data_IF_285297968272
#
_entry.id   IF_285297968272
#
_cell.length_a   1.000
_cell.length_b   1.000
_cell.length_c   1.000
_cell.angle_alpha   90.00
_cell.angle_beta   90.00
_cell.angle_gamma   90.00
#
_symmetry.space_group_name_H-M   'P 1'
#
loop_
_entity.id
_entity.type
_entity.pdbx_description
1 polymer ?
#
# COMPACT_ATOMS: atom_id res chain seq x y z
N UNK A 1 9.90 1.49 0.03
CA UNK A 1 9.70 -0.50 -0.06
C UNK A 1 9.96 -0.52 -1.66
N UNK A 2 10.60 -1.69 -1.75
CA UNK A 2 11.31 -2.12 -3.11
C UNK A 2 10.93 -3.31 -3.55
N UNK A 3 9.26 -3.38 -3.74
CA UNK A 3 7.97 -3.99 -3.84
C UNK A 3 7.31 -4.52 -5.09
N UNK A 4 6.91 -4.89 -5.79
CA UNK A 4 6.04 -5.26 -6.55
C UNK A 4 4.68 -5.86 -5.71
N UNK A 5 3.48 -5.77 -5.61
CA UNK A 5 2.19 -6.26 -5.18
C UNK A 5 0.95 -5.94 -6.03
N UNK A 6 0.16 -7.06 -6.73
CA UNK A 6 -0.56 -6.82 -7.42
C UNK A 6 -2.15 -6.85 -6.86
N UNK A 7 -2.96 -6.03 -6.49
CA UNK A 7 -4.33 -5.79 -6.16
C UNK A 7 -5.38 -5.99 -7.33
N UNK A 8 -6.40 -6.90 -6.99
CA UNK A 8 -7.64 -7.46 -7.19
C UNK A 8 -8.05 -5.87 -8.20
N UNK A 9 -9.44 -6.45 -9.38
CA UNK A 9 -9.28 -4.92 -10.15
C UNK A 9 -10.45 -4.01 -9.40
N UNK A 10 -10.80 -4.44 -8.72
CA UNK A 10 -12.09 -3.55 -7.61
C UNK A 10 -11.66 -3.29 -6.07
N UNK A 11 -10.31 -3.68 -5.93
CA UNK A 11 -10.06 -3.11 -4.78
C UNK A 11 -9.11 -1.50 -4.86
N UNK A 12 -9.68 -0.72 -3.47
CA UNK A 12 -8.17 0.35 -3.10
C UNK A 12 -7.06 -0.37 -2.62
N UNK A 13 -6.18 0.69 -3.09
CA UNK A 13 -4.65 0.35 -2.73
C UNK A 13 -4.12 1.82 -1.98
N UNK A 14 -4.43 2.07 -0.68
CA UNK A 14 -4.00 3.67 -0.17
C UNK A 14 -2.45 3.14 0.33
N UNK A 15 -1.27 4.02 0.34
CA UNK A 15 0.18 4.19 0.05
C UNK A 15 0.29 4.86 1.23
N UNK A 16 0.39 4.64 2.79
CA UNK A 16 0.86 5.73 3.44
C UNK A 16 2.70 5.41 4.11
N UNK A 17 2.96 6.53 4.84
CA UNK A 17 4.59 5.99 4.61
C UNK A 17 5.07 4.85 5.28
N UNK A 18 4.19 4.05 5.94
CA UNK A 18 5.00 2.62 6.86
C UNK A 18 4.08 1.67 6.40
N UNK A 19 2.96 2.04 5.24
CA UNK A 19 1.93 0.83 4.97
C UNK A 19 1.29 1.03 3.90
N UNK A 20 1.23 -0.47 3.44
CA UNK A 20 0.31 -0.39 2.37
C UNK A 20 -1.01 -1.04 2.53
N UNK A 21 -2.55 -0.93 2.56
CA UNK A 21 -3.31 -0.75 2.82
C UNK A 21 -4.23 -1.49 1.32
N UNK A 22 -4.54 -2.54 1.17
CA UNK A 22 -5.79 -3.04 0.10
C UNK A 22 -7.13 -3.44 0.83
N UNK A 23 -8.31 -2.31 0.06
CA UNK A 23 -9.39 -2.56 0.89
C UNK A 23 -10.52 -2.88 -0.24
N UNK A 24 -11.20 -4.07 -0.10
CA UNK A 24 -12.34 -3.91 -1.23
C UNK A 24 -13.31 -3.39 -1.13
N UNK A 25 -14.31 -3.66 -2.28
CA UNK A 25 -14.99 -2.60 -1.97
C UNK A 25 -16.30 -2.71 -1.30
N UNK A 26 -17.09 -1.65 -0.46
CA UNK A 26 -17.60 -1.01 0.28
C UNK A 26 -16.49 -1.26 2.20
N UNK A 27 -15.65 -1.59 1.65
CA UNK A 27 -14.29 -2.00 2.72
C UNK A 27 -14.67 -3.13 3.42
N UNK A 28 -15.55 -4.41 2.84
CA UNK A 28 -15.77 -5.75 3.59
C UNK A 28 -14.53 -6.42 3.73
N UNK A 29 -13.50 -6.20 3.01
CA UNK A 29 -12.38 -7.17 3.42
C UNK A 29 -11.15 -5.90 3.55
N UNK A 30 -10.28 -6.10 4.38
CA UNK A 30 -8.95 -5.19 4.39
C UNK A 30 -7.74 -6.43 4.48
N UNK A 31 -6.56 -6.13 3.85
CA UNK A 31 -5.51 -6.48 4.28
C UNK A 31 -4.07 -5.55 3.80
N UNK A 32 -3.43 -5.48 5.16
CA UNK A 32 -2.36 -3.89 5.59
C UNK A 32 -1.08 -5.15 5.46
N UNK A 33 -0.34 -4.39 4.46
CA UNK A 33 1.04 -4.67 4.93
C UNK A 33 1.95 -3.83 5.60
N UNK A 34 2.61 -4.25 6.51
CA UNK A 34 3.86 -3.35 7.21
C UNK A 34 5.20 -3.67 7.07
N UNK A 35 6.12 -2.77 6.91
CA UNK A 35 7.62 -3.26 6.87
C UNK A 35 8.41 -3.31 8.30
N UNK A 36 9.05 -4.20 8.83
CA UNK A 36 10.14 -4.19 9.96
C UNK A 36 11.14 -4.72 9.60
N UNK A 37 12.09 -4.12 10.53
CA UNK A 37 13.24 -4.78 10.23
C UNK A 37 13.87 -6.23 10.92
N UNK A 38 14.69 -6.85 10.33
CA UNK A 38 15.00 -8.40 10.78
C UNK A 38 16.00 -7.72 11.94
N UNK A 39 15.88 -8.20 13.50
CA UNK A 39 16.83 -7.92 14.03
C UNK A 39 17.52 -9.47 14.77
N UNK A 40 16.54 -10.47 13.95
CA UNK A 40 17.16 -12.13 14.62
C UNK A 40 17.26 -13.05 13.55
N UNK A 41 18.34 -13.53 13.48
CA UNK A 41 18.41 -14.91 12.84
C UNK A 41 17.24 -15.84 13.31
N UNK A 42 16.49 -15.79 12.13
CA UNK A 42 15.12 -17.03 12.12
C UNK A 42 14.86 -17.07 11.11
N UNK A 43 13.71 -18.44 11.35
CA UNK A 43 13.08 -18.46 10.15
C UNK A 43 11.63 -17.54 9.97
N UNK A 44 11.09 -17.19 8.77
CA UNK A 44 9.36 -16.73 8.83
C UNK A 44 8.20 -17.31 9.46
N UNK A 45 8.29 -18.70 9.53
CA UNK A 45 7.45 -19.24 10.91
C UNK A 45 7.80 -18.88 12.23
N UNK A 46 8.58 -19.03 12.78
CA UNK A 46 9.42 -18.93 14.21
C UNK A 46 9.28 -17.00 14.05
N UNK A 47 9.13 -16.41 13.28
CA UNK A 47 8.66 -14.51 13.36
C UNK A 47 7.80 -14.65 13.47
N UNK A 48 6.72 -15.16 12.80
CA UNK A 48 4.98 -15.31 13.02
C UNK A 48 4.89 -15.91 14.26
N UNK A 49 5.30 -16.99 14.43
CA UNK A 49 4.85 -17.54 16.01
C UNK A 49 5.26 -16.82 17.03
N UNK A 50 6.06 -15.94 16.89
CA UNK A 50 5.95 -14.95 17.67
C UNK A 50 4.66 -14.07 18.43
N UNK A 51 3.97 -13.43 17.13
CA UNK A 51 2.94 -12.91 17.33
C UNK A 51 1.37 -13.45 17.72
N UNK A 52 1.62 -14.79 17.19
CA UNK A 52 0.55 -15.73 17.70
C UNK A 52 0.79 -17.16 17.88
N UNK A 53 0.31 -18.11 18.38
CA UNK A 53 0.54 -19.29 18.90
C UNK A 53 -0.76 -20.68 18.39
N UNK A 54 -1.33 -19.88 18.04
CA UNK A 54 -3.22 -21.34 17.74
C UNK A 54 -3.42 -20.66 15.96
N UNK A 55 -2.31 -21.05 15.38
CA UNK A 55 -2.88 -21.02 13.98
C UNK A 55 -3.33 -21.71 13.14
N UNK A 56 -4.03 -22.57 12.01
CA UNK A 56 -4.68 -23.28 11.30
C UNK A 56 -4.04 -22.98 9.41
N UNK A 57 -4.22 -23.85 8.82
CA UNK A 57 -4.20 -23.53 7.33
C UNK A 57 -2.57 -22.79 6.97
N UNK A 58 -1.47 -23.49 7.97
CA UNK A 58 0.02 -23.04 7.77
C UNK A 58 0.58 -23.55 6.29
N UNK A 59 1.84 -22.87 5.37
CA UNK A 59 1.98 -22.74 4.49
C UNK A 59 3.25 -22.44 4.34
N UNK A 60 4.54 -23.02 4.53
CA UNK A 60 5.84 -22.40 3.77
C UNK A 60 5.52 -21.63 2.74
N UNK A 61 5.98 -20.38 2.24
CA UNK A 61 5.77 -19.85 0.70
C UNK A 61 7.50 -19.54 0.24
N UNK A 62 7.43 -19.47 -0.91
CA UNK A 62 8.59 -19.60 -1.79
C UNK A 62 7.87 -18.96 -2.88
N UNK A 63 8.11 -17.71 -2.96
CA UNK A 63 7.93 -16.60 -4.11
C UNK A 63 8.80 -15.93 -4.43
N UNK A 64 9.39 -15.63 -5.69
CA UNK A 64 10.26 -15.17 -6.54
C UNK A 64 11.44 -15.22 -5.77
N UNK A 65 11.73 -16.21 -5.12
CA UNK A 65 13.14 -16.66 -4.13
C UNK A 65 12.58 -15.87 -2.59
N UNK A 66 11.90 -15.40 -2.30
CA UNK A 66 11.53 -15.05 -0.89
C UNK A 66 11.23 -15.61 -0.29
N UNK A 67 11.86 -15.96 1.13
CA UNK A 67 10.90 -16.94 2.03
C UNK A 67 9.87 -16.02 2.66
N UNK A 68 8.84 -17.07 2.98
CA UNK A 68 7.81 -16.71 3.66
C UNK A 68 6.81 -17.63 4.69
N UNK A 69 6.35 -17.52 5.15
CA UNK A 69 5.05 -18.24 6.00
C UNK A 69 3.67 -17.57 6.22
N UNK A 70 3.12 -18.38 6.10
CA UNK A 70 1.11 -18.02 6.11
C UNK A 70 0.51 -18.97 7.05
N UNK A 71 -0.44 -18.32 7.53
CA UNK A 71 -1.72 -18.98 8.45
C UNK A 71 -2.64 -17.92 8.69
N UNK A 72 -3.26 -18.96 9.09
CA UNK A 72 -5.19 -18.32 9.70
C UNK A 72 -4.85 -18.40 11.03
N UNK A 73 -5.31 -17.48 11.87
CA UNK A 73 -5.64 -17.45 13.13
C UNK A 73 -6.91 -16.60 13.73
N UNK A 74 -7.33 -16.50 14.84
CA UNK A 74 -8.24 -16.32 15.46
C UNK A 74 -7.92 -15.14 16.11
N UNK A 75 -7.94 -13.81 16.00
CA UNK A 75 -7.54 -12.86 16.64
C UNK A 75 -8.55 -11.07 16.63
N UNK A 76 -8.54 -10.96 17.77
CA UNK A 76 -10.09 -9.71 18.02
C UNK A 76 -11.19 -10.03 17.36
N UNK A 77 -11.60 -10.99 18.04
CA UNK A 77 -12.58 -11.81 17.68
C UNK A 77 -13.31 -11.96 15.89
N UNK A 78 -11.92 -12.16 15.49
CA UNK A 78 -11.98 -12.25 13.76
C UNK A 78 -10.96 -13.56 13.09
N UNK A 79 -11.57 -14.00 12.24
CA UNK A 79 -10.90 -15.28 11.34
C UNK A 79 -9.84 -14.15 10.61
N UNK A 80 -8.42 -14.26 10.87
CA UNK A 80 -7.47 -12.99 9.95
C UNK A 80 -6.45 -14.23 9.26
N UNK A 81 -6.01 -14.06 8.38
CA UNK A 81 -4.98 -14.38 7.57
C UNK A 81 -3.76 -13.49 7.87
N UNK A 82 -2.30 -14.30 8.22
CA UNK A 82 -1.12 -13.63 8.41
C UNK A 82 -0.33 -14.28 7.35
N UNK A 83 0.47 -13.48 6.93
CA UNK A 83 1.79 -13.98 6.59
C UNK A 83 2.97 -13.00 6.76
N UNK A 84 4.42 -13.40 6.84
CA UNK A 84 5.30 -12.79 6.55
C UNK A 84 6.51 -13.21 5.88
N UNK A 85 7.13 -12.52 4.68
CA UNK A 85 8.11 -12.52 3.40
C UNK A 85 9.11 -11.89 4.18
N UNK A 86 10.00 -12.24 4.00
CA UNK A 86 11.66 -12.46 4.02
C UNK A 86 11.93 -11.95 2.78
N UNK A 87 12.76 -10.64 2.72
CA UNK A 87 13.46 -10.08 1.85
C UNK A 87 14.61 -9.31 2.33
N UNK A 88 15.96 -9.61 1.60
CA UNK A 88 17.10 -8.97 2.57
C UNK A 88 17.15 -8.88 3.50
N UNK A 89 16.97 -7.66 4.49
CA UNK A 89 17.45 -7.62 6.31
C UNK A 89 15.87 -7.00 6.73
N UNK A 90 14.64 -7.06 5.80
CA UNK A 90 13.49 -7.22 5.84
C UNK A 90 12.52 -8.19 6.05
N UNK A 91 11.20 -7.83 7.36
CA UNK A 91 9.95 -8.66 7.17
C UNK A 91 8.96 -7.90 7.02
N UNK A 92 8.35 -8.85 5.93
CA UNK A 92 7.08 -7.62 4.91
C UNK A 92 6.10 -8.57 5.58
N UNK A 93 5.03 -7.87 6.60
CA UNK A 93 4.03 -8.26 7.68
C UNK A 93 2.53 -8.28 7.03
N UNK A 94 2.20 -9.20 6.69
CA UNK A 94 0.21 -9.43 5.83
C UNK A 94 -0.43 -9.92 6.81
N UNK A 95 -1.68 -8.55 7.30
CA UNK A 95 -2.57 -8.64 8.05
C UNK A 95 -3.63 -8.75 7.48
N UNK A 96 -4.93 -9.40 7.30
CA UNK A 96 -5.50 -9.81 6.30
C UNK A 96 -7.31 -10.09 6.92
N UNK A 97 -8.33 -9.22 7.26
CA UNK A 97 -9.75 -9.75 8.04
C UNK A 97 -10.69 -9.00 7.23
N UNK A 98 -11.75 -9.65 7.25
CA UNK A 98 -13.00 -8.73 7.16
C UNK A 98 -13.51 -8.01 8.21
N UNK A 99 -13.83 -7.27 7.52
CA UNK A 99 -15.29 -5.97 8.27
C UNK A 99 -16.18 -6.33 9.48
N UNK A 100 -16.93 -7.44 8.59
CA UNK A 100 -17.99 -8.61 9.70
C UNK A 100 -17.00 -9.42 10.09
N UNK A 101 -17.05 -9.40 11.03
CA UNK A 101 -16.52 -10.44 12.30
C UNK A 101 -17.37 -12.31 11.50
N UNK A 102 -18.38 -12.09 11.19
CA UNK A 102 -19.15 -13.40 11.09
C UNK A 102 -19.48 -14.28 9.43
N UNK A 103 -18.51 -13.01 8.73
CA UNK A 103 -18.70 -12.56 7.17
C UNK A 103 -18.49 -13.70 6.55
N UNK A 104 -18.47 -14.53 5.38
CA UNK A 104 -17.99 -15.28 4.51
C UNK A 104 -16.37 -15.02 4.44
N UNK A 105 -15.33 -15.94 5.22
CA UNK A 105 -13.96 -15.20 5.22
C UNK A 105 -13.21 -16.12 4.01
N UNK A 106 -13.59 -17.42 3.73
CA UNK A 106 -13.80 -18.74 2.71
C UNK A 106 -13.26 -18.07 1.44
N UNK A 107 -14.41 -17.05 1.15
CA UNK A 107 -14.41 -16.24 -0.30
C UNK A 107 -13.48 -15.22 -0.35
N UNK A 108 -13.00 -14.21 0.72
CA UNK A 108 -12.33 -13.32 0.67
C UNK A 108 -10.49 -13.87 0.90
N UNK A 109 -10.38 -15.09 1.21
CA UNK A 109 -9.43 -15.43 1.44
C UNK A 109 -8.29 -15.97 0.31
N UNK A 110 -9.10 -16.46 -0.64
CA UNK A 110 -8.51 -16.60 -2.03
C UNK A 110 -8.13 -15.41 -2.74
N UNK A 111 -8.42 -14.27 -1.95
CA UNK A 111 -8.22 -12.90 -2.95
C UNK A 111 -6.64 -12.06 -2.07
N UNK A 112 -6.98 -12.53 -0.57
CA UNK A 112 -5.90 -12.28 0.18
C UNK A 112 -4.38 -13.23 -0.26
N UNK A 113 -5.04 -14.59 -0.31
CA UNK A 113 -3.56 -15.42 -0.92
C UNK A 113 -3.26 -14.73 -2.23
N UNK A 114 -4.28 -14.37 -2.88
CA UNK A 114 -3.47 -13.46 -4.35
C UNK A 114 -2.74 -12.59 -4.24
N UNK A 115 -3.11 -11.95 -3.49
CA UNK A 115 -1.96 -10.64 -3.07
C UNK A 115 -0.18 -10.70 -1.97
N UNK A 116 -0.84 -11.57 -1.43
CA UNK A 116 0.21 -12.40 -0.71
C UNK A 116 1.15 -13.21 -1.47
N UNK A 117 0.53 -13.61 -2.65
CA UNK A 117 1.21 -15.00 -3.47
C UNK A 117 1.90 -13.83 -4.80
N UNK A 118 1.24 -12.07 -4.90
CA UNK A 118 2.05 -11.20 -5.95
C UNK A 118 3.38 -10.63 -5.60
N UNK A 119 3.79 -10.76 -4.27
CA UNK A 119 5.16 -10.05 -3.87
C UNK A 119 6.03 -10.47 -4.73
N UNK A 120 6.87 -9.53 -5.08
CA UNK A 120 8.23 -9.84 -5.96
C UNK A 120 8.92 -8.32 -6.07
N UNK A 121 10.35 -8.59 -6.22
CA UNK A 121 10.99 -7.61 -6.39
C UNK A 121 10.65 -6.71 -7.08
N UNK A 122 10.97 -5.08 -7.70
CA UNK A 122 10.47 -4.26 -8.59
C UNK A 122 11.63 -4.41 -9.92
N UNK A 123 11.12 -4.93 -11.02
CA UNK A 123 12.02 -4.44 -12.17
C UNK A 123 12.92 -3.13 -12.12
N UNK A 124 14.22 -3.09 -12.66
CA UNK A 124 14.55 -1.83 -13.24
C UNK A 124 13.53 -0.94 -13.90
N UNK A 125 12.84 -1.37 -14.77
CA UNK A 125 11.56 -0.26 -15.16
C UNK A 125 10.61 0.39 -14.33
N UNK A 126 9.87 -0.78 -13.69
CA UNK A 126 9.38 -0.24 -12.49
C UNK A 126 9.66 0.53 -11.12
N UNK A 127 10.95 0.07 -10.77
CA UNK A 127 11.68 1.27 -9.85
C UNK A 127 11.86 2.71 -10.48
N UNK A 128 11.55 2.93 -11.50
CA UNK A 128 11.48 4.27 -12.13
C UNK A 128 10.36 4.65 -11.69
N UNK A 129 9.44 4.28 -11.85
CA UNK A 129 8.06 4.84 -11.34
C UNK A 129 7.49 4.18 -9.49
N UNK A 130 8.29 3.92 -9.34
CA UNK A 130 7.89 3.75 -7.46
C UNK A 130 8.52 4.69 -6.62
N UNK A 131 8.94 6.11 -7.30
CA UNK A 131 9.59 6.87 -6.83
C UNK A 131 8.70 8.15 -5.62
N UNK A 132 8.47 8.13 -4.72
CA UNK A 132 7.14 8.58 -3.84
C UNK A 132 7.38 10.25 -4.54
N UNK A 133 5.77 10.08 -4.51
CA UNK A 133 5.66 11.90 -4.87
C UNK A 133 6.69 12.94 -3.94
N UNK A 134 7.09 13.96 -4.58
CA UNK A 134 7.51 14.86 -3.65
C UNK A 134 6.73 16.01 -3.91
N UNK A 135 6.76 16.77 -3.30
CA UNK A 135 6.43 18.48 -3.20
C UNK A 135 7.87 19.17 -3.49
N UNK A 136 7.51 19.84 -4.60
CA UNK A 136 8.12 20.84 -5.50
C UNK A 136 7.97 22.16 -6.00
N UNK A 137 8.48 23.30 -5.57
CA UNK A 137 8.12 24.44 -5.80
C UNK A 137 8.38 24.69 -7.27
N UNK A 138 7.04 25.69 -7.68
CA UNK A 138 6.87 25.88 -9.34
C UNK A 138 6.38 27.44 -9.46
N UNK A 139 7.12 27.67 -10.70
CA UNK A 139 6.99 29.25 -10.69
C UNK A 139 6.27 29.28 -11.83
N UNK A 140 4.92 29.84 -11.57
CA UNK A 140 3.86 29.90 -12.17
C UNK A 140 4.71 30.96 -13.81
N UNK A 141 4.07 30.16 -15.22
CA UNK A 141 4.49 30.99 -16.24
C UNK A 141 3.39 31.65 -16.85
N UNK A 142 3.08 32.34 -18.04
CA UNK A 142 2.00 33.11 -18.57
C UNK A 142 1.15 32.22 -19.19
N UNK A 143 -0.26 32.36 -18.67
CA UNK A 143 -1.20 31.29 -19.19
C UNK A 143 -1.85 30.19 -18.48
N UNK A 144 -0.90 29.99 -17.65
CA UNK A 144 -1.13 28.96 -16.63
C UNK A 144 -2.38 29.02 -15.56
N UNK A 145 -2.57 28.01 -15.26
CA UNK A 145 -4.01 27.85 -15.05
C UNK A 145 -4.08 26.50 -13.61
N UNK A 146 -4.37 26.54 -12.37
CA UNK A 146 -4.67 25.51 -11.86
C UNK A 146 -5.44 24.14 -12.78
N UNK A 147 -5.49 24.16 -13.66
CA UNK A 147 -6.47 22.92 -14.29
C UNK A 147 -5.02 22.58 -15.41
N UNK A 148 -4.68 23.64 -15.83
CA UNK A 148 -3.66 23.43 -17.08
C UNK A 148 -2.22 22.17 -16.17
N UNK A 149 -1.39 23.07 -15.17
CA UNK A 149 -0.82 22.63 -14.26
C UNK A 149 -1.59 21.26 -13.31
N UNK A 150 -2.21 20.87 -12.90
CA UNK A 150 -3.02 19.66 -12.10
C UNK A 150 -3.03 18.73 -13.29
N UNK A 151 -3.23 19.14 -14.49
CA UNK A 151 -3.12 18.03 -15.87
C UNK A 151 -1.65 17.68 -15.82
N UNK A 152 -1.00 17.95 -15.36
CA UNK A 152 0.45 17.32 -15.22
C UNK A 152 1.07 16.80 -13.81
N UNK A 153 -0.07 17.00 -12.76
CA UNK A 153 0.39 16.63 -11.50
C UNK A 153 0.15 14.63 -11.10
N UNK A 154 0.79 14.77 -10.55
CA UNK A 154 0.59 13.16 -9.89
C UNK A 154 -0.23 12.94 -8.98
N UNK A 155 -0.89 13.96 -9.06
CA UNK A 155 -2.22 13.74 -8.15
C UNK A 155 -3.45 12.89 -9.04
N UNK A 156 -3.88 11.95 -8.32
CA UNK A 156 -4.88 10.96 -9.30
C UNK A 156 -6.54 11.72 -8.69
N UNK A 157 -7.12 12.12 -7.85
CA UNK A 157 -8.02 12.58 -7.29
C UNK A 157 -8.46 13.90 -7.19
N UNK A 158 -9.06 14.28 -8.25
CA UNK A 158 -9.23 15.84 -7.95
C UNK A 158 -8.55 16.48 -7.91
N UNK A 159 -7.73 16.86 -8.74
CA UNK A 159 -5.98 17.51 -8.91
C UNK A 159 -5.55 18.78 -8.79
N UNK A 160 -6.97 19.32 -9.31
CA UNK A 160 -7.01 21.00 -9.69
C UNK A 160 -7.82 21.35 -7.71
N UNK A 161 -8.27 20.73 -7.77
CA UNK A 161 -9.00 20.78 -6.12
C UNK A 161 -7.79 20.97 -4.97
N UNK A 162 -7.12 19.17 -4.79
CA UNK A 162 -5.83 19.63 -3.97
C UNK A 162 -4.93 20.25 -4.43
N UNK A 163 -4.48 20.92 -5.81
CA UNK A 163 -3.39 21.74 -5.90
C UNK A 163 -3.37 23.20 -5.28
N UNK A 164 -4.93 23.21 -5.48
CA UNK A 164 -5.17 24.66 -4.66
C UNK A 164 -5.89 24.83 -3.34
N UNK A 165 -5.65 23.53 -2.49
CA UNK A 165 -6.16 23.47 -1.41
C UNK A 165 -4.49 23.32 -0.42
N UNK A 166 -3.39 22.85 -1.50
CA UNK A 166 -2.11 22.62 -1.21
C UNK A 166 -1.09 24.22 -0.78
N UNK A 167 -1.98 25.27 -2.02
CA UNK A 167 -1.33 26.16 -2.16
C UNK A 167 -2.22 27.38 -1.16
N UNK A 168 -3.42 27.11 -0.61
CA UNK A 168 -4.18 28.00 0.38
C UNK A 168 -5.43 28.89 -1.13
N UNK A 169 -5.13 28.65 -2.25
CA UNK A 169 -6.04 28.94 -2.86
C UNK A 169 -7.75 28.42 -3.33
N UNK A 170 -8.10 27.24 -2.62
CA UNK A 170 -9.31 27.06 -2.47
C UNK A 170 -10.48 27.93 -1.98
N UNK A 171 -11.75 27.86 -2.53
CA UNK A 171 -11.97 26.87 -3.80
C UNK A 171 -11.61 27.69 -4.95
N UNK A 172 -11.50 28.67 -5.28
CA UNK A 172 -11.39 29.48 -6.03
C UNK A 172 -10.84 30.58 -6.84
N UNK A 173 -10.02 30.71 -5.78
CA UNK A 173 -8.68 32.21 -6.42
C UNK A 173 -7.89 31.53 -7.42
N UNK A 174 -7.40 32.28 -8.15
CA UNK A 174 -7.03 32.36 -9.36
C UNK A 174 -5.22 32.43 -9.35
N UNK A 175 -4.24 31.56 -10.14
CA UNK A 175 -2.79 31.78 -10.06
C UNK A 175 -2.54 33.13 -10.49
N UNK A 176 -1.48 33.46 -10.05
CA UNK A 176 -0.77 34.64 -10.73
C UNK A 176 0.72 34.69 -11.07
N UNK A 177 1.10 35.11 -12.16
CA UNK A 177 2.34 34.88 -13.49
C UNK A 177 3.23 35.22 -12.35
N UNK A 178 4.37 34.26 -12.44
CA UNK A 178 5.38 34.38 -11.40
C UNK A 178 5.18 34.72 -10.04
N UNK A 179 3.98 33.98 -9.29
CA UNK A 179 3.65 33.50 -7.92
C UNK A 179 4.93 31.97 -7.86
N UNK A 180 5.80 32.10 -6.70
CA UNK A 180 5.52 30.45 -6.48
C UNK A 180 4.58 29.42 -5.59
N UNK A 181 4.48 28.32 -6.51
CA UNK A 181 3.45 27.60 -5.81
C UNK A 181 3.86 26.20 -5.57
N UNK A 182 3.32 25.63 -4.91
CA UNK A 182 3.85 23.76 -4.65
C UNK A 182 3.12 23.05 -5.41
N UNK A 183 3.95 21.92 -6.13
CA UNK A 183 3.60 21.35 -7.02
C UNK A 183 3.73 19.85 -6.49
N UNK A 184 3.05 18.78 -7.10
CA UNK A 184 3.33 16.96 -6.34
C UNK A 184 3.79 16.43 -7.58
N UNK A 185 4.64 16.88 -7.58
CA UNK A 185 5.61 15.30 -8.89
C UNK A 185 5.89 13.56 -8.29
#
# INVERSE_FOLDING_TARGET
>A
MNLYLSSPENWEIINNANSLVFKAPFGEATLQVTLEDLNFVESPEEYLKRFVRNTTDEEVLMIDGLSGFTAKTYRSGRTTRMAVIFKDDKAYQFIAYLKDRDGDFSSYDLQFMNIIKSIRSLTKRELKYSQPLRIKTYKVRQGETYESIASTSSITLNPEDQLRLLNGDYPDKELTVGRVIKIVE
#
